data_IF_779399898259
#
_entry.id   IF_779399898259
#
_cell.length_a   1.000
_cell.length_b   1.000
_cell.length_c   1.000
_cell.angle_alpha   90.00
_cell.angle_beta   90.00
_cell.angle_gamma   90.00
#
_symmetry.space_group_name_H-M   'P 1'
#
loop_
_entity.id
_entity.type
_entity.pdbx_description
1 polymer ?
#
# COMPACT_ATOMS: atom_id res chain seq x y z
N UNK A 1 61.67 15.46 -42.70
CA UNK A 1 62.55 14.47 -42.04
C UNK A 1 62.19 12.33 -42.10
N UNK A 2 63.01 12.07 -42.73
CA UNK A 2 63.01 10.63 -43.05
C UNK A 2 63.48 10.32 -41.25
N UNK A 3 63.85 8.68 -41.26
CA UNK A 3 63.73 7.81 -42.56
C UNK A 3 63.02 6.18 -42.63
N UNK A 4 62.63 5.95 -43.68
CA UNK A 4 63.91 4.50 -44.51
C UNK A 4 64.47 3.33 -44.25
N UNK A 5 63.76 2.41 -44.44
CA UNK A 5 64.91 1.31 -45.00
C UNK A 5 64.15 -0.04 -44.66
N UNK A 6 64.58 -1.45 -44.58
CA UNK A 6 64.55 -1.53 -46.51
C UNK A 6 63.53 -3.40 -46.93
N UNK A 7 63.23 -3.51 -48.19
CA UNK A 7 63.46 -4.51 -48.84
C UNK A 7 64.77 -4.96 -49.48
N UNK A 8 64.79 -6.64 -50.07
CA UNK A 8 65.78 -6.74 -50.50
C UNK A 8 65.41 -7.50 -52.00
N UNK A 9 65.94 -7.35 -52.56
CA UNK A 9 66.18 -8.12 -53.98
C UNK A 9 66.93 -9.49 -54.24
N UNK A 10 66.14 -10.44 -54.97
CA UNK A 10 66.64 -11.39 -55.89
C UNK A 10 67.51 -12.18 -55.68
N UNK A 11 67.88 -12.90 -56.27
CA UNK A 11 68.64 -13.52 -57.79
C UNK A 11 67.40 -14.41 -58.53
N UNK A 12 68.05 -14.04 -60.38
CA UNK A 12 67.15 -14.67 -61.41
C UNK A 12 67.96 -16.16 -61.30
N UNK A 13 67.36 -17.40 -61.54
CA UNK A 13 68.08 -18.62 -62.10
C UNK A 13 67.47 -19.53 -62.91
N UNK A 14 68.53 -19.62 -64.17
CA UNK A 14 68.23 -19.76 -65.86
C UNK A 14 67.49 -21.36 -66.09
N UNK A 15 66.89 -21.32 -67.06
CA UNK A 15 66.63 -22.27 -67.87
C UNK A 15 67.23 -24.02 -67.76
N UNK A 16 66.11 -24.93 -67.80
CA UNK A 16 66.34 -26.16 -68.31
C UNK A 16 64.98 -26.80 -68.87
N UNK A 17 64.13 -26.70 -69.84
CA UNK A 17 63.98 -28.03 -70.73
C UNK A 17 63.23 -28.81 -70.02
N UNK A 18 62.27 -29.19 -71.14
CA UNK A 18 61.75 -30.65 -71.82
C UNK A 18 61.55 -31.73 -70.92
N UNK A 19 60.27 -32.55 -70.38
CA UNK A 19 60.32 -33.71 -70.28
C UNK A 19 58.72 -34.13 -70.35
N UNK A 20 57.96 -34.42 -71.90
CA UNK A 20 57.01 -34.84 -71.58
C UNK A 20 56.75 -36.14 -71.01
N UNK A 21 55.60 -35.93 -69.65
CA UNK A 21 55.76 -37.23 -69.33
C UNK A 21 53.64 -37.53 -69.92
N UNK A 22 53.54 -38.67 -70.24
CA UNK A 22 52.26 -39.36 -71.22
C UNK A 22 51.94 -40.09 -70.01
N UNK A 23 51.13 -39.82 -68.52
CA UNK A 23 50.96 -40.57 -67.68
C UNK A 23 49.46 -39.97 -66.91
N UNK A 24 48.78 -39.38 -67.97
CA UNK A 24 47.75 -38.06 -67.47
C UNK A 24 46.20 -38.52 -67.50
N UNK A 25 45.74 -39.55 -67.48
CA UNK A 25 44.36 -39.75 -68.07
C UNK A 25 43.45 -40.36 -66.86
N UNK A 26 44.21 -40.62 -65.84
CA UNK A 26 43.52 -42.02 -64.80
C UNK A 26 43.58 -40.81 -63.31
N UNK A 27 44.41 -39.98 -63.20
CA UNK A 27 44.42 -39.06 -61.88
C UNK A 27 43.62 -37.97 -61.94
N UNK A 28 42.81 -37.57 -63.31
CA UNK A 28 42.23 -36.24 -63.36
C UNK A 28 40.78 -36.75 -63.31
N UNK A 29 40.09 -38.08 -63.88
CA UNK A 29 38.86 -38.56 -63.52
C UNK A 29 38.70 -39.25 -61.38
N UNK A 30 39.96 -38.94 -61.25
CA UNK A 30 39.49 -39.27 -59.72
C UNK A 30 39.50 -37.75 -58.82
N UNK A 31 40.53 -37.01 -59.52
CA UNK A 31 40.65 -35.54 -58.80
C UNK A 31 39.32 -34.81 -59.22
N UNK A 32 38.59 -34.95 -60.42
CA UNK A 32 36.79 -34.69 -60.57
C UNK A 32 36.01 -35.15 -60.13
N UNK A 33 36.39 -36.96 -59.50
CA UNK A 33 35.01 -37.57 -58.57
C UNK A 33 35.25 -36.78 -57.33
N UNK A 34 36.26 -36.92 -57.20
CA UNK A 34 36.88 -36.16 -55.42
C UNK A 34 36.25 -34.78 -55.32
N UNK A 35 36.70 -33.84 -56.50
CA UNK A 35 36.04 -32.77 -56.50
C UNK A 35 34.42 -32.50 -56.31
N UNK A 36 33.98 -33.29 -57.56
CA UNK A 36 32.22 -33.69 -57.10
C UNK A 36 31.71 -33.77 -55.88
N UNK A 37 32.56 -34.79 -55.17
CA UNK A 37 31.63 -35.52 -53.83
C UNK A 37 32.37 -34.25 -52.83
N UNK A 38 33.60 -33.46 -53.17
CA UNK A 38 33.47 -32.23 -51.98
C UNK A 38 32.69 -31.44 -52.18
N UNK A 39 32.32 -31.26 -53.12
CA UNK A 39 31.33 -30.01 -53.83
C UNK A 39 29.93 -30.41 -53.15
N UNK A 40 29.84 -31.62 -53.37
CA UNK A 40 28.36 -32.67 -52.92
C UNK A 40 28.11 -32.24 -50.94
N UNK A 41 29.73 -32.96 -50.67
CA UNK A 41 29.53 -32.53 -49.47
C UNK A 41 29.85 -30.77 -48.49
N UNK A 42 30.19 -30.25 -49.62
CA UNK A 42 30.17 -28.79 -49.15
C UNK A 42 29.08 -27.85 -49.80
N UNK A 43 28.58 -27.98 -50.43
CA UNK A 43 27.50 -27.64 -51.13
C UNK A 43 25.89 -27.92 -50.39
N UNK A 44 26.04 -29.03 -49.63
CA UNK A 44 25.02 -29.24 -48.56
C UNK A 44 25.34 -29.31 -47.24
N UNK A 45 25.79 -28.04 -46.91
CA UNK A 45 25.36 -28.08 -45.45
C UNK A 45 23.65 -28.42 -45.54
N UNK A 46 23.29 -29.47 -44.87
CA UNK A 46 22.50 -29.58 -44.21
C UNK A 46 22.20 -28.87 -43.40
N UNK A 47 22.01 -27.30 -43.57
CA UNK A 47 21.37 -26.10 -42.51
C UNK A 47 20.10 -26.78 -42.08
N UNK A 48 20.37 -27.43 -41.16
CA UNK A 48 19.17 -27.84 -40.28
C UNK A 48 19.00 -26.69 -39.65
N UNK A 49 17.53 -26.72 -40.04
CA UNK A 49 16.99 -25.10 -39.98
C UNK A 49 17.03 -25.12 -37.92
N UNK A 50 17.79 -23.88 -37.79
CA UNK A 50 17.91 -24.11 -35.89
C UNK A 50 16.30 -23.94 -35.00
N UNK A 51 16.64 -25.45 -34.55
CA UNK A 51 15.76 -25.42 -33.32
C UNK A 51 14.95 -24.17 -33.26
N UNK A 52 13.38 -24.03 -33.15
CA UNK A 52 12.95 -22.74 -33.02
C UNK A 52 11.36 -23.02 -32.90
N UNK A 53 10.69 -22.18 -31.81
CA UNK A 53 9.33 -22.38 -31.80
C UNK A 53 9.11 -21.07 -32.25
N UNK A 54 7.75 -21.12 -32.99
CA UNK A 54 6.99 -19.93 -34.05
C UNK A 54 5.82 -19.81 -33.47
N UNK A 55 4.55 -20.40 -32.40
CA UNK A 55 3.78 -20.48 -31.77
C UNK A 55 3.79 -21.61 -30.82
N UNK A 56 2.73 -20.76 -29.76
CA UNK A 56 2.47 -21.71 -28.80
C UNK A 56 0.72 -21.12 -28.73
N UNK A 57 0.21 -22.30 -28.13
CA UNK A 57 -1.55 -22.39 -28.16
C UNK A 57 -1.40 -23.49 -26.71
N UNK A 58 -2.05 -23.11 -25.88
CA UNK A 58 -2.66 -23.27 -24.51
C UNK A 58 -3.90 -23.96 -24.75
N UNK A 59 -4.61 -25.65 -23.91
CA UNK A 59 -6.27 -25.57 -24.58
C UNK A 59 -6.51 -25.23 -22.80
N UNK A 60 -7.02 -23.96 -22.35
CA UNK A 60 -7.46 -23.82 -21.29
C UNK A 60 -8.54 -24.62 -20.90
N UNK A 61 -8.21 -24.76 -19.59
CA UNK A 61 -9.52 -25.57 -18.79
C UNK A 61 -10.49 -24.78 -18.76
N UNK A 62 -11.72 -25.11 -17.83
CA UNK A 62 -12.78 -24.71 -17.75
C UNK A 62 -12.81 -22.87 -17.18
N UNK A 63 -11.68 -22.25 -16.46
CA UNK A 63 -11.94 -21.09 -16.11
C UNK A 63 -10.73 -20.65 -17.06
N UNK A 64 -10.80 -20.49 -18.24
CA UNK A 64 -10.20 -20.61 -19.39
C UNK A 64 -8.23 -19.72 -19.40
N UNK A 65 -7.45 -20.12 -18.05
CA UNK A 65 -6.61 -19.54 -17.78
C UNK A 65 -5.39 -20.97 -18.03
N UNK A 66 -4.42 -20.49 -18.89
CA UNK A 66 -3.54 -21.68 -18.87
C UNK A 66 -2.58 -22.35 -17.69
N UNK A 67 -3.31 -23.25 -17.37
CA UNK A 67 -2.99 -23.76 -15.50
C UNK A 67 -3.09 -25.03 -15.74
N UNK A 68 -2.21 -25.90 -14.96
CA UNK A 68 -2.56 -27.41 -14.91
C UNK A 68 -3.33 -28.00 -16.26
N UNK A 69 -2.71 -27.41 -17.30
CA UNK A 69 -3.43 -27.40 -18.75
C UNK A 69 -2.39 -28.11 -19.75
N UNK A 70 -2.64 -28.51 -21.32
CA UNK A 70 -1.64 -29.32 -22.39
C UNK A 70 -1.55 -27.88 -22.96
N UNK A 71 -0.29 -27.70 -23.40
CA UNK A 71 0.45 -26.47 -23.90
C UNK A 71 1.22 -27.53 -25.23
N UNK A 72 0.69 -26.51 -26.19
CA UNK A 72 1.24 -27.39 -27.95
C UNK A 72 2.05 -26.24 -28.39
N UNK A 73 3.70 -26.38 -28.53
CA UNK A 73 4.36 -25.62 -28.90
C UNK A 73 4.48 -26.24 -30.60
N UNK A 74 4.49 -25.11 -31.50
CA UNK A 74 4.27 -25.23 -32.67
C UNK A 74 5.87 -24.85 -33.09
N UNK A 75 6.68 -25.54 -34.06
CA UNK A 75 8.38 -24.88 -34.49
C UNK A 75 8.80 -25.95 -35.68
N UNK A 76 10.20 -26.15 -36.07
CA UNK A 76 10.66 -26.34 -36.37
C UNK A 76 12.02 -27.13 -35.64
N UNK A 77 12.80 -28.52 -36.47
CA UNK A 77 13.40 -29.62 -35.47
C UNK A 77 13.34 -29.40 -34.31
N UNK A 78 11.93 -29.80 -34.04
CA UNK A 78 11.61 -29.98 -32.16
C UNK A 78 11.65 -31.16 -32.12
N UNK A 79 11.82 -32.37 -32.90
CA UNK A 79 12.09 -33.65 -32.27
C UNK A 79 13.64 -33.81 -31.75
N UNK A 80 14.75 -33.17 -31.55
CA UNK A 80 16.07 -33.23 -30.87
C UNK A 80 15.86 -32.43 -29.75
N UNK A 81 14.29 -31.94 -29.28
CA UNK A 81 14.47 -31.45 -27.73
C UNK A 81 14.60 -32.21 -26.68
N UNK A 82 15.06 -32.13 -25.41
CA UNK A 82 14.89 -33.32 -24.25
C UNK A 82 14.27 -32.92 -23.27
N UNK A 83 14.11 -31.46 -23.32
CA UNK A 83 12.99 -31.13 -22.79
C UNK A 83 12.89 -29.37 -22.92
N UNK A 84 11.74 -29.04 -22.15
CA UNK A 84 11.45 -27.47 -21.49
C UNK A 84 11.46 -27.13 -20.53
N UNK A 85 12.25 -26.21 -20.32
CA UNK A 85 12.03 -25.09 -19.36
C UNK A 85 11.29 -23.99 -19.37
N UNK A 86 10.37 -23.91 -18.26
CA UNK A 86 9.71 -22.32 -17.84
C UNK A 86 9.57 -21.76 -17.17
N UNK A 87 10.26 -20.43 -17.12
CA UNK A 87 11.02 -19.29 -15.91
C UNK A 87 12.36 -18.81 -16.23
N UNK A 88 12.32 -17.85 -16.12
CA UNK A 88 13.97 -16.73 -16.71
C UNK A 88 14.97 -17.19 -15.47
N UNK A 89 14.35 -17.82 -14.21
CA UNK A 89 15.12 -18.65 -12.78
C UNK A 89 15.12 -19.59 -12.10
N UNK A 90 16.03 -19.91 -11.55
CA UNK A 90 15.82 -21.33 -10.83
C UNK A 90 14.60 -21.42 -9.85
N UNK A 91 14.35 -20.62 -9.32
CA UNK A 91 13.23 -20.28 -8.97
C UNK A 91 12.08 -20.92 -9.35
N UNK A 92 11.50 -20.18 -10.65
CA UNK A 92 10.57 -19.92 -11.67
C UNK A 92 10.41 -21.10 -11.88
N UNK A 93 11.57 -22.03 -12.14
CA UNK A 93 11.56 -23.11 -12.58
C UNK A 93 11.30 -24.48 -11.89
N UNK A 94 11.37 -24.14 -10.78
CA UNK A 94 11.07 -25.40 -10.20
C UNK A 94 9.70 -24.71 -9.78
N UNK A 95 8.61 -23.67 -10.03
CA UNK A 95 7.82 -23.31 -10.16
C UNK A 95 6.24 -23.88 -11.20
N UNK A 96 6.81 -23.87 -12.62
CA UNK A 96 5.93 -24.23 -13.50
C UNK A 96 6.95 -25.11 -14.37
N UNK A 97 6.48 -26.33 -14.43
CA UNK A 97 6.85 -27.28 -14.98
C UNK A 97 5.79 -27.93 -16.04
N UNK A 98 6.44 -27.88 -17.46
CA UNK A 98 6.47 -28.60 -18.90
C UNK A 98 6.70 -29.94 -19.37
N UNK A 99 5.95 -30.71 -19.11
CA UNK A 99 6.22 -32.27 -19.04
C UNK A 99 5.65 -32.86 -20.35
N UNK A 100 7.11 -33.19 -21.88
CA UNK A 100 6.71 -33.43 -22.53
C UNK A 100 6.08 -35.00 -23.08
N UNK A 101 4.66 -34.75 -23.31
CA UNK A 101 3.79 -36.38 -23.87
C UNK A 101 4.16 -36.79 -24.89
N UNK A 102 4.53 -35.63 -25.93
CA UNK A 102 4.65 -35.94 -27.13
C UNK A 102 5.63 -34.94 -27.77
N UNK A 103 6.35 -35.35 -29.08
CA UNK A 103 7.35 -34.37 -29.30
C UNK A 103 7.12 -34.68 -31.29
N UNK A 104 7.66 -34.02 -32.15
CA UNK A 104 7.76 -34.52 -33.47
C UNK A 104 8.59 -33.20 -34.10
N UNK A 105 8.82 -32.82 -35.50
CA UNK A 105 9.47 -32.37 -36.17
C UNK A 105 9.38 -30.87 -35.55
N UNK A 106 7.38 -30.64 -36.28
CA UNK A 106 6.68 -29.48 -36.16
C UNK A 106 6.25 -29.49 -34.65
N UNK A 107 6.42 -30.02 -33.89
CA UNK A 107 5.22 -30.20 -32.81
C UNK A 107 5.67 -30.37 -31.70
N UNK A 108 5.52 -29.82 -30.44
CA UNK A 108 5.85 -30.24 -28.92
C UNK A 108 4.65 -30.23 -28.02
N UNK A 109 4.05 -31.17 -27.50
CA UNK A 109 2.72 -31.31 -26.38
C UNK A 109 3.42 -31.44 -25.18
N UNK A 110 3.08 -30.61 -23.80
CA UNK A 110 3.51 -30.83 -22.30
C UNK A 110 2.49 -30.99 -22.05
N UNK A 111 2.08 -31.02 -20.48
CA UNK A 111 1.08 -31.31 -19.60
C UNK A 111 2.18 -30.16 -19.02
N UNK A 112 1.31 -28.75 -18.86
CA UNK A 112 1.81 -27.32 -17.93
C UNK A 112 1.65 -27.66 -16.72
N UNK A 113 2.55 -28.10 -15.43
CA UNK A 113 1.94 -27.96 -13.87
C UNK A 113 2.56 -26.68 -13.36
N UNK A 114 1.50 -25.77 -12.84
CA UNK A 114 2.15 -24.60 -11.77
C UNK A 114 1.65 -25.12 -10.48
N UNK A 115 2.49 -24.77 -9.64
CA UNK A 115 2.51 -24.46 -8.13
C UNK A 115 1.65 -23.44 -8.12
N UNK A 116 1.32 -23.79 -6.41
CA UNK A 116 0.33 -22.53 -5.68
C UNK A 116 0.94 -21.67 -5.24
N UNK A 117 2.10 -21.59 -5.35
CA UNK A 117 3.04 -19.83 -5.11
C UNK A 117 3.64 -19.76 -6.40
N UNK A 118 3.72 -20.16 -7.46
CA UNK A 118 3.87 -19.28 -8.69
C UNK A 118 2.72 -18.27 -9.12
N UNK A 119 3.23 -17.46 -9.21
CA UNK A 119 2.67 -16.21 -9.91
C UNK A 119 1.97 -16.04 -11.23
N UNK A 120 0.84 -15.40 -11.73
CA UNK A 120 0.13 -15.45 -12.66
C UNK A 120 1.35 -14.28 -13.40
N UNK A 121 1.44 -14.45 -14.67
CA UNK A 121 2.76 -13.65 -15.89
C UNK A 121 3.10 -14.26 -16.70
N UNK A 122 3.88 -13.39 -17.15
CA UNK A 122 5.02 -14.02 -18.40
C UNK A 122 6.10 -14.62 -18.11
N UNK A 123 6.53 -16.17 -18.62
CA UNK A 123 7.75 -16.81 -17.95
C UNK A 123 8.58 -17.23 -19.61
N UNK A 124 9.72 -17.28 -19.73
CA UNK A 124 10.98 -17.36 -20.61
C UNK A 124 10.01 -19.25 -20.50
N UNK A 125 10.13 -19.54 -22.19
CA UNK A 125 10.71 -20.67 -22.61
C UNK A 125 12.20 -20.75 -22.90
N UNK A 126 13.03 -21.92 -22.32
CA UNK A 126 13.47 -22.70 -22.96
C UNK A 126 13.71 -24.21 -23.48
N UNK A 127 14.20 -23.79 -24.55
CA UNK A 127 14.62 -25.75 -25.45
C UNK A 127 15.42 -26.22 -24.75
N UNK A 128 15.73 -27.21 -23.89
CA UNK A 128 16.72 -28.00 -23.85
C UNK A 128 17.09 -28.92 -24.81
N UNK A 129 18.36 -28.88 -25.95
CA UNK A 129 18.73 -29.93 -26.79
C UNK A 129 19.85 -30.76 -26.54
N UNK A 130 20.46 -32.18 -25.90
CA UNK A 130 21.10 -32.91 -25.14
C UNK A 130 22.20 -32.58 -26.14
N UNK A 131 23.76 -32.71 -25.45
CA UNK A 131 24.58 -32.08 -25.83
C UNK A 131 25.05 -33.86 -26.35
N UNK A 132 25.99 -33.80 -27.66
CA UNK A 132 26.67 -34.81 -28.48
C UNK A 132 27.20 -35.56 -26.96
N UNK A 133 27.86 -36.53 -26.64
CA UNK A 133 28.81 -37.47 -25.88
C UNK A 133 29.96 -36.44 -25.70
N UNK A 134 29.85 -35.74 -24.04
CA UNK A 134 31.09 -34.95 -23.72
C UNK A 134 30.62 -33.03 -24.18
N UNK A 135 29.74 -33.09 -24.81
CA UNK A 135 29.45 -31.49 -25.16
C UNK A 135 28.13 -31.54 -24.09
N UNK A 136 28.29 -30.12 -23.23
CA UNK A 136 27.18 -29.60 -22.35
C UNK A 136 25.44 -29.74 -23.73
N UNK A 137 24.23 -29.73 -22.62
CA UNK A 137 23.40 -29.58 -23.51
C UNK A 137 23.14 -27.93 -23.45
N UNK A 138 22.64 -27.69 -25.43
CA UNK A 138 22.10 -26.82 -25.55
C UNK A 138 21.03 -25.98 -25.60
N UNK A 139 21.26 -25.00 -24.86
CA UNK A 139 19.51 -24.29 -24.20
C UNK A 139 19.45 -23.01 -25.18
N UNK A 140 18.41 -23.40 -26.22
CA UNK A 140 17.62 -22.44 -27.05
C UNK A 140 16.23 -21.29 -26.56
N UNK A 141 16.39 -19.90 -26.84
CA UNK A 141 14.73 -19.36 -25.90
C UNK A 141 14.06 -19.42 -27.15
N UNK A 142 13.07 -20.32 -26.55
CA UNK A 142 11.60 -20.13 -27.24
C UNK A 142 10.42 -19.39 -27.15
N UNK A 143 10.59 -18.49 -27.01
CA UNK A 143 9.50 -16.55 -26.54
C UNK A 143 9.24 -17.26 -25.05
N UNK A 144 8.13 -16.29 -24.67
CA UNK A 144 7.36 -15.97 -24.02
C UNK A 144 6.13 -16.81 -23.74
N UNK A 145 5.70 -17.49 -22.72
CA UNK A 145 4.42 -17.50 -22.12
C UNK A 145 3.56 -17.12 -21.26
N UNK A 146 2.54 -16.38 -21.46
CA UNK A 146 1.14 -16.07 -20.76
C UNK A 146 0.85 -17.05 -19.64
N UNK A 147 1.19 -17.58 -18.00
CA UNK A 147 0.45 -17.94 -17.67
C UNK A 147 -0.31 -17.75 -16.20
N UNK A 148 -1.27 -18.83 -15.63
CA UNK A 148 -1.31 -17.78 -14.20
C UNK A 148 -3.07 -17.32 -14.46
N UNK A 149 -3.48 -17.08 -13.37
CA UNK A 149 -4.84 -16.45 -13.59
C UNK A 149 -5.35 -15.13 -13.72
N UNK A 150 -5.53 -14.18 -14.54
CA UNK A 150 -5.30 -12.88 -14.84
C UNK A 150 -6.42 -12.15 -14.38
N UNK A 151 -7.52 -12.22 -12.96
CA UNK A 151 -8.72 -11.81 -12.65
C UNK A 151 -8.56 -10.34 -13.09
N UNK A 152 -10.32 -10.44 -14.14
CA UNK A 152 -10.91 -8.68 -13.89
C UNK A 152 -9.43 -8.11 -15.73
N UNK A 153 -9.12 -8.89 -16.02
CA UNK A 153 -8.83 -8.89 -17.49
C UNK A 153 -9.10 -9.40 -18.73
N UNK A 154 -9.49 -8.61 -20.07
CA UNK A 154 -9.79 -9.43 -20.92
C UNK A 154 -8.51 -9.81 -21.76
N UNK A 155 -7.68 -9.78 -21.19
CA UNK A 155 -5.97 -9.67 -21.93
C UNK A 155 -6.18 -11.42 -22.38
N UNK A 156 -5.45 -11.62 -23.68
CA UNK A 156 -5.33 -13.15 -24.46
C UNK A 156 -4.47 -13.16 -25.03
N UNK A 157 -3.26 -12.68 -25.01
CA UNK A 157 -2.19 -13.29 -25.83
C UNK A 157 -0.99 -14.16 -25.08
N UNK A 158 -1.68 -15.61 -25.47
CA UNK A 158 -0.92 -16.52 -24.57
C UNK A 158 0.60 -16.49 -24.77
N UNK A 159 1.26 -16.72 -25.97
CA UNK A 159 2.65 -16.76 -26.84
C UNK A 159 2.85 -15.91 -27.75
N UNK A 160 4.39 -15.44 -27.02
CA UNK A 160 5.07 -13.88 -28.09
C UNK A 160 6.76 -14.20 -28.27
N UNK A 161 7.16 -14.39 -29.64
CA UNK A 161 8.78 -14.56 -29.49
C UNK A 161 9.49 -13.46 -28.47
N UNK A 162 10.68 -13.59 -28.02
CA UNK A 162 11.26 -13.18 -26.90
C UNK A 162 11.54 -12.20 -27.36
N UNK A 163 11.47 -11.11 -26.51
CA UNK A 163 11.77 -9.34 -26.63
C UNK A 163 13.00 -8.98 -25.74
N UNK A 164 13.56 -8.19 -26.43
CA UNK A 164 14.78 -7.51 -25.69
C UNK A 164 14.72 -6.43 -24.71
N UNK A 165 12.97 -6.06 -24.44
CA UNK A 165 12.89 -5.42 -23.63
C UNK A 165 12.55 -5.83 -22.51
N UNK A 166 12.46 -5.35 -21.55
CA UNK A 166 12.12 -6.21 -19.66
C UNK A 166 11.59 -5.64 -19.10
N UNK A 167 11.20 -5.74 -17.69
CA UNK A 167 10.91 -4.66 -16.59
C UNK A 167 11.48 -5.47 -15.08
N UNK A 168 12.39 -4.86 -14.51
CA UNK A 168 12.94 -5.29 -13.51
C UNK A 168 12.70 -4.84 -12.04
N UNK A 169 12.02 -3.66 -11.93
CA UNK A 169 11.55 -3.24 -10.59
C UNK A 169 10.37 -2.19 -10.64
N UNK A 170 9.67 -1.00 -9.76
CA UNK A 170 8.48 -0.33 -9.32
C UNK A 170 9.15 0.51 -8.86
N UNK A 171 8.57 1.70 -9.20
CA UNK A 171 9.13 2.78 -7.89
C UNK A 171 7.92 2.56 -7.00
N UNK A 172 7.02 2.09 -6.80
CA UNK A 172 6.03 1.71 -5.51
C UNK A 172 5.38 0.62 -5.79
N UNK A 173 4.94 0.08 -4.36
CA UNK A 173 3.74 -0.94 -4.16
C UNK A 173 2.63 -0.14 -3.79
N UNK A 174 2.79 1.11 -3.61
CA UNK A 174 1.24 2.05 -3.31
C UNK A 174 1.19 3.11 -3.22
N UNK A 175 0.77 3.11 -4.64
CA UNK A 175 0.72 4.43 -5.38
C UNK A 175 -0.85 4.78 -5.07
N UNK A 176 -1.10 5.76 -5.10
CA UNK A 176 -2.62 6.63 -4.91
C UNK A 176 -2.91 7.26 -6.54
N UNK A 177 -4.33 6.97 -6.58
CA UNK A 177 -4.97 7.72 -8.34
C UNK A 177 -4.32 9.09 -7.98
N UNK A 178 -4.18 9.37 -9.36
CA UNK A 178 -3.09 10.62 -9.48
C UNK A 178 -1.83 10.71 -9.74
N UNK A 179 -1.38 9.91 -9.20
CA UNK A 179 0.60 9.93 -8.53
C UNK A 179 1.12 9.32 -9.84
N UNK A 180 2.83 9.55 -10.35
CA UNK A 180 2.99 9.32 -11.47
C UNK A 180 3.69 8.20 -10.84
N UNK A 181 3.76 6.98 -11.12
CA UNK A 181 3.90 5.54 -11.31
C UNK A 181 5.03 5.07 -12.19
N UNK A 182 6.39 4.34 -12.12
CA UNK A 182 7.40 4.10 -12.79
C UNK A 182 7.93 2.42 -12.74
N UNK A 183 7.86 2.04 -14.31
CA UNK A 183 8.36 0.68 -14.05
C UNK A 183 10.02 0.87 -14.77
N UNK A 184 10.60 0.18 -13.80
CA UNK A 184 12.71 0.20 -14.43
C UNK A 184 12.90 -0.78 -15.29
N UNK A 185 13.65 -0.78 -15.81
CA UNK A 185 13.83 -2.23 -17.04
C UNK A 185 14.58 -1.50 -18.17
N UNK A 186 14.22 -2.40 -19.32
CA UNK A 186 15.21 -2.05 -20.57
C UNK A 186 14.11 -1.92 -21.31
N UNK A 187 13.41 -0.77 -22.01
CA UNK A 187 12.90 -0.87 -22.80
C UNK A 187 13.29 -0.04 -24.47
N UNK A 188 12.83 -0.38 -25.76
CA UNK A 188 13.26 0.24 -26.80
C UNK A 188 12.22 1.48 -27.32
N UNK A 189 13.60 2.37 -27.13
CA UNK A 189 12.89 4.12 -27.55
C UNK A 189 11.94 4.09 -29.01
N UNK A 190 12.11 2.98 -29.99
CA UNK A 190 11.48 2.98 -31.16
C UNK A 190 10.17 2.34 -31.12
N UNK A 191 9.66 1.88 -30.08
CA UNK A 191 8.40 1.20 -29.51
C UNK A 191 7.70 1.83 -28.43
N UNK A 192 6.28 1.50 -28.34
CA UNK A 192 5.32 1.72 -27.24
C UNK A 192 4.73 0.67 -26.34
N UNK A 193 4.64 1.20 -24.92
CA UNK A 193 3.99 0.10 -24.33
C UNK A 193 2.71 0.35 -24.07
N UNK A 194 2.27 -0.88 -23.31
CA UNK A 194 0.35 -0.55 -23.05
C UNK A 194 0.87 -1.56 -21.42
N UNK A 195 0.07 -1.22 -20.48
CA UNK A 195 0.18 -1.53 -19.08
C UNK A 195 -1.34 -2.15 -18.80
N UNK A 196 -1.39 -3.45 -18.27
CA UNK A 196 -2.72 -3.50 -17.90
C UNK A 196 -2.90 -4.32 -16.52
N UNK A 197 -3.64 -3.75 -15.78
CA UNK A 197 -3.58 -4.26 -14.41
C UNK A 197 -4.36 -5.72 -13.86
N UNK A 198 -4.22 -6.31 -13.26
CA UNK A 198 -5.60 -7.82 -13.06
C UNK A 198 -4.97 -8.16 -11.59
N UNK A 199 -6.21 -8.50 -10.84
CA UNK A 199 -6.33 -8.51 -9.31
C UNK A 199 -5.52 -10.40 -9.83
N UNK A 200 -4.56 -10.17 -8.13
CA UNK A 200 -4.59 -11.00 -7.87
C UNK A 200 -4.90 -12.04 -6.67
N UNK A 201 -6.14 -10.85 -6.55
CA UNK A 201 -7.13 -11.69 -5.16
C UNK A 201 -9.00 -11.63 -6.33
N UNK A 202 -9.02 -12.60 -6.26
CA UNK A 202 -10.62 -13.21 -7.13
C UNK A 202 -11.61 -12.77 -6.69
N UNK A 203 -11.75 -12.95 -5.14
CA UNK A 203 -12.49 -12.22 -4.10
C UNK A 203 -12.51 -10.33 -4.49
N UNK A 204 -11.66 -9.93 -5.11
CA UNK A 204 -11.82 -8.54 -4.84
C UNK A 204 -12.42 -8.01 -5.96
N UNK A 205 -12.32 -8.84 -7.17
CA UNK A 205 -13.21 -8.51 -8.38
C UNK A 205 -14.29 -8.57 -8.90
N UNK A 206 -15.17 -9.24 -7.97
CA UNK A 206 -16.83 -9.44 -7.40
C UNK A 206 -17.55 -7.93 -6.91
N UNK A 207 -17.54 -7.51 -7.90
CA UNK A 207 -18.35 -5.58 -7.72
C UNK A 207 -17.27 -4.69 -7.66
N UNK A 208 -16.14 -5.25 -7.96
CA UNK A 208 -14.94 -4.05 -8.27
C UNK A 208 -15.60 -3.06 -9.58
N UNK A 209 -16.16 -1.60 -9.42
CA UNK A 209 -16.41 -1.03 -10.44
C UNK A 209 -15.31 -0.72 -11.82
N UNK A 210 -14.49 -1.09 -11.29
CA UNK A 210 -13.44 -1.38 -12.64
C UNK A 210 -11.76 -1.94 -12.28
N UNK A 211 -11.12 -2.10 -13.43
CA UNK A 211 -9.63 -2.23 -12.70
C UNK A 211 -8.69 -1.11 -12.58
N UNK A 212 -8.25 -1.04 -11.48
CA UNK A 212 -6.52 0.44 -11.54
C UNK A 212 -6.57 0.48 -13.55
N UNK A 213 -6.06 1.14 -13.78
CA UNK A 213 -5.81 1.51 -15.28
C UNK A 213 -4.27 2.50 -14.90
N UNK A 214 -3.49 3.06 -16.10
CA UNK A 214 -2.60 3.81 -16.21
C UNK A 214 -2.88 4.91 -17.20
N UNK A 215 -2.78 6.14 -17.79
CA UNK A 215 -3.17 6.87 -18.63
C UNK A 215 -1.54 7.73 -18.47
N UNK A 216 -1.26 8.73 -19.72
CA UNK A 216 0.16 9.68 -20.39
C UNK A 216 0.95 8.48 -20.09
N UNK A 217 1.46 7.11 -20.62
CA UNK A 217 2.35 6.41 -20.85
C UNK A 217 3.16 7.30 -21.78
N UNK A 218 4.43 7.35 -20.66
CA UNK A 218 6.09 7.38 -21.41
C UNK A 218 6.91 6.66 -21.25
N UNK A 219 8.06 6.84 -21.58
CA UNK A 219 9.27 5.87 -21.83
C UNK A 219 10.45 6.59 -21.89
N UNK A 220 11.80 5.78 -21.71
CA UNK A 220 12.72 5.73 -22.05
C UNK A 220 13.46 4.01 -21.97
N UNK A 221 14.63 4.55 -22.94
CA UNK A 221 15.50 2.86 -22.44
C UNK A 221 15.34 2.19 -21.09
N UNK A 222 15.40 3.37 -20.25
CA UNK A 222 15.11 2.84 -18.69
C UNK A 222 13.91 2.58 -18.02
N UNK A 223 13.20 3.59 -18.18
CA UNK A 223 11.91 4.01 -17.69
C UNK A 223 10.74 3.73 -18.42
N UNK A 224 9.37 3.05 -17.65
CA UNK A 224 8.30 3.33 -18.39
C UNK A 224 7.73 4.26 -17.13
N UNK A 225 6.88 5.17 -17.04
CA UNK A 225 6.30 5.83 -16.12
C UNK A 225 4.88 6.39 -16.82
N UNK A 226 3.68 5.99 -15.72
CA UNK A 226 2.42 6.70 -15.90
C UNK A 226 1.54 7.05 -14.91
N UNK A 227 0.71 7.64 -15.12
CA UNK A 227 0.09 7.80 -14.11
C UNK A 227 -1.20 7.14 -13.71
N UNK A 228 -1.43 6.61 -12.16
CA UNK A 228 -2.13 5.59 -11.90
C UNK A 228 -3.45 6.03 -11.80
N UNK A 229 -4.64 6.01 -12.36
CA UNK A 229 -6.27 5.61 -12.33
C UNK A 229 -7.06 4.72 -11.83
N UNK A 230 -7.48 5.11 -10.78
CA UNK A 230 -9.07 4.49 -9.96
C UNK A 230 -10.02 4.84 -9.42
N UNK A 231 -11.05 4.35 -9.62
CA UNK A 231 -12.04 5.04 -9.57
C UNK A 231 -12.58 4.91 -8.02
N UNK A 232 -13.47 5.18 -7.35
CA UNK A 232 -13.86 5.33 -6.22
C UNK A 232 -14.61 3.51 -5.69
N UNK A 233 -14.31 2.98 -4.91
CA UNK A 233 -14.90 1.58 -4.80
C UNK A 233 -13.90 0.73 -5.13
N UNK A 234 -12.79 0.89 -6.06
CA UNK A 234 -11.27 0.41 -6.32
C UNK A 234 -10.79 -0.38 -5.30
N UNK A 235 -10.91 -1.53 -4.91
CA UNK A 235 -10.05 -2.68 -4.09
C UNK A 235 -9.82 -3.79 -4.85
N UNK A 236 -8.09 -4.06 -4.22
CA UNK A 236 -7.75 -5.09 -4.59
C UNK A 236 -6.07 -5.02 -4.29
N UNK A 237 -5.46 -6.09 -4.84
CA UNK A 237 -3.93 -6.48 -4.86
C UNK A 237 -3.77 -6.49 -6.52
N UNK A 238 -3.45 -5.09 -7.23
CA UNK A 238 -3.24 -5.49 -8.72
C UNK A 238 -1.72 -5.74 -8.84
N UNK A 239 -1.63 -6.63 -9.97
CA UNK A 239 -0.52 -6.99 -10.55
C UNK A 239 -0.13 -6.58 -12.24
N UNK A 240 0.72 -6.13 -12.49
CA UNK A 240 0.88 -5.43 -13.84
C UNK A 240 1.45 -6.42 -15.03
N UNK A 241 0.59 -6.45 -16.38
CA UNK A 241 1.31 -6.55 -17.46
C UNK A 241 2.04 -5.75 -18.46
N UNK A 242 3.09 -5.39 -18.95
CA UNK A 242 3.20 -4.76 -19.87
C UNK A 242 3.37 -5.16 -21.00
N UNK A 243 3.08 -4.72 -22.12
CA UNK A 243 3.22 -5.42 -23.37
C UNK A 243 3.52 -4.49 -24.64
N UNK A 244 4.19 -4.86 -25.49
CA UNK A 244 4.30 -3.81 -26.76
C UNK A 244 3.43 -3.36 -27.45
N UNK A 245 2.71 -2.22 -27.85
CA UNK A 245 1.43 -2.08 -28.24
C UNK A 245 1.43 -2.58 -29.52
N UNK A 246 2.24 -2.28 -30.49
CA UNK A 246 1.79 -2.59 -31.46
C UNK A 246 1.86 -4.36 -31.74
N UNK A 247 2.51 -4.88 -30.97
CA UNK A 247 2.71 -6.85 -31.41
C UNK A 247 1.94 -7.54 -30.63
N UNK A 248 1.48 -7.07 -29.39
CA UNK A 248 0.50 -7.33 -27.93
C UNK A 248 2.29 -8.35 -27.29
N UNK A 249 3.35 -8.34 -27.57
CA UNK A 249 4.49 -9.18 -26.94
C UNK A 249 3.81 -8.85 -25.72
N UNK A 250 4.03 -10.04 -24.43
CA UNK A 250 4.08 -9.44 -23.17
C UNK A 250 6.11 -9.23 -23.15
N UNK A 251 5.98 -8.60 -21.92
CA UNK A 251 7.75 -8.14 -21.29
C UNK A 251 8.20 -8.96 -20.05
N UNK A 252 9.02 -9.28 -20.45
CA UNK A 252 9.62 -10.44 -19.02
C UNK A 252 9.28 -9.65 -17.47
N UNK A 253 9.66 -10.03 -16.84
CA UNK A 253 10.17 -9.23 -15.73
C UNK A 253 8.87 -9.26 -14.67
N UNK A 254 7.81 -8.87 -15.23
CA UNK A 254 6.60 -8.35 -14.30
C UNK A 254 6.15 -9.33 -13.54
N UNK A 255 6.27 -10.97 -13.51
CA UNK A 255 6.13 -11.69 -12.73
C UNK A 255 7.04 -12.03 -11.61
N UNK A 256 7.85 -11.12 -11.74
CA UNK A 256 8.72 -10.91 -10.64
C UNK A 256 8.46 -9.44 -9.47
N UNK A 257 7.93 -8.41 -10.23
CA UNK A 257 7.03 -7.25 -9.41
C UNK A 257 6.21 -8.06 -8.35
N UNK A 258 5.95 -7.28 -6.97
CA UNK A 258 5.48 -7.18 -6.40
C UNK A 258 4.07 -7.26 -6.84
N UNK A 259 2.73 -7.57 -6.22
CA UNK A 259 1.28 -6.66 -6.47
C UNK A 259 1.44 -5.58 -5.69
N UNK A 260 0.86 -4.33 -6.21
CA UNK A 260 0.45 -3.21 -5.58
C UNK A 260 -1.00 -3.08 -5.16
N UNK A 261 -1.53 -2.07 -4.23
CA UNK A 261 -2.18 -1.91 -3.61
C UNK A 261 -2.35 -0.08 -3.73
N UNK A 262 -3.55 0.21 -4.49
CA UNK A 262 -3.87 1.52 -5.12
C UNK A 262 -4.42 2.54 -4.05
N UNK A 263 -4.23 3.33 -3.87
CA UNK A 263 -5.29 4.13 -3.16
C UNK A 263 -6.12 4.74 -3.76
N UNK A 264 -7.93 4.42 -3.56
CA UNK A 264 -9.06 5.29 -4.94
C UNK A 264 -8.64 6.44 -3.93
N UNK A 265 -9.54 7.14 -4.59
CA UNK A 265 -9.69 9.03 -4.54
C UNK A 265 -10.21 8.71 -2.79
N UNK A 266 -9.62 10.12 -2.33
CA UNK A 266 -10.16 9.87 -0.89
C UNK A 266 -11.29 10.06 -0.62
N UNK A 267 -11.61 9.34 0.32
CA UNK A 267 -13.36 10.17 0.47
C UNK A 267 -13.22 11.67 0.85
N UNK A 268 -14.50 12.30 0.43
CA UNK A 268 -14.35 13.70 0.83
C UNK A 268 -16.09 13.79 1.62
N UNK A 269 -16.49 14.38 2.27
CA UNK A 269 -18.05 14.39 3.00
C UNK A 269 -18.43 16.40 2.47
N UNK A 270 -19.30 16.38 1.88
CA UNK A 270 -19.75 17.67 1.17
C UNK A 270 -21.64 17.76 1.66
N UNK A 271 -21.33 17.12 2.97
CA UNK A 271 -22.92 17.73 3.37
C UNK A 271 -23.09 16.33 4.78
N UNK A 272 -24.27 16.39 5.38
CA UNK A 272 -24.69 15.61 6.64
C UNK A 272 -26.23 15.93 7.12
N UNK A 273 -26.97 14.81 6.97
CA UNK A 273 -28.34 14.73 7.56
C UNK A 273 -28.25 13.74 8.46
N UNK A 274 -29.58 13.74 9.33
CA UNK A 274 -30.11 13.11 9.93
C UNK A 274 -30.61 14.12 11.17
N UNK A 275 -31.30 13.53 12.26
CA UNK A 275 -31.49 14.13 13.36
C UNK A 275 -30.59 14.60 13.96
N UNK A 276 -29.38 14.00 14.44
CA UNK A 276 -27.87 14.14 14.89
C UNK A 276 -27.26 14.98 13.88
N UNK A 277 -27.14 14.96 12.86
CA UNK A 277 -26.42 16.08 12.09
C UNK A 277 -27.22 17.64 12.40
N UNK A 278 -28.34 17.75 12.40
CA UNK A 278 -29.05 18.76 12.68
C UNK A 278 -29.01 19.11 14.15
N UNK A 279 -28.85 18.49 14.94
CA UNK A 279 -29.30 19.17 16.64
C UNK A 279 -27.76 18.23 16.85
N UNK A 280 -27.01 18.84 17.92
CA UNK A 280 -25.89 17.75 18.99
C UNK A 280 -26.66 17.76 20.16
N UNK A 281 -27.49 17.82 20.54
CA UNK A 281 -28.48 17.53 21.79
C UNK A 281 -29.10 15.99 21.38
N UNK A 282 -29.50 15.73 19.56
CA UNK A 282 -29.90 14.72 19.28
C UNK A 282 -28.98 13.76 18.66
N UNK A 283 -27.57 14.27 18.74
CA UNK A 283 -26.64 12.79 18.90
C UNK A 283 -25.76 12.22 19.98
N UNK A 284 -27.02 11.22 20.55
CA UNK A 284 -27.20 10.24 21.27
C UNK A 284 -26.87 8.54 20.94
N UNK A 285 -26.35 8.30 21.53
CA UNK A 285 -26.09 6.26 21.35
C UNK A 285 -27.45 5.68 20.46
N UNK A 286 -27.29 5.18 19.17
CA UNK A 286 -28.50 5.06 18.29
C UNK A 286 -28.76 6.01 17.29
N UNK A 287 -28.47 7.01 17.30
CA UNK A 287 -28.49 8.06 16.76
C UNK A 287 -28.31 7.66 15.44
N UNK A 288 -28.99 8.06 14.16
CA UNK A 288 -28.38 7.90 12.69
C UNK A 288 -27.58 9.21 12.04
N UNK A 289 -26.80 9.40 11.58
CA UNK A 289 -25.38 10.12 10.81
C UNK A 289 -25.50 10.20 9.23
N UNK A 290 -26.38 10.50 8.40
CA UNK A 290 -25.87 10.18 6.95
C UNK A 290 -25.30 11.30 6.64
N UNK A 291 -23.62 10.61 6.43
CA UNK A 291 -22.54 11.66 5.65
C UNK A 291 -22.91 11.52 3.87
N UNK A 292 -23.34 12.46 3.52
CA UNK A 292 -23.48 12.64 1.84
C UNK A 292 -22.09 13.19 1.35
N UNK A 293 -21.21 12.56 0.36
CA UNK A 293 -20.19 12.57 0.14
C UNK A 293 -19.72 12.00 -1.67
N UNK A 294 -18.15 12.38 -1.57
CA UNK A 294 -18.04 11.84 -2.87
C UNK A 294 -16.90 10.49 -2.01
N UNK A 295 -16.49 9.93 -3.04
CA UNK A 295 -15.57 8.15 -2.99
C UNK A 295 -15.46 7.56 -1.75
N UNK A 296 -16.47 7.33 -1.33
CA UNK A 296 -16.82 6.60 -0.26
C UNK A 296 -16.92 5.13 -0.76
N UNK A 297 -16.63 4.33 -0.27
CA UNK A 297 -16.46 2.61 -0.63
C UNK A 297 -17.70 1.84 -0.88
N UNK A 298 -18.77 3.05 -1.77
CA UNK A 298 -19.79 2.14 -2.11
C UNK A 298 -20.16 0.34 -2.14
N UNK A 299 -19.47 -0.52 -1.87
CA UNK A 299 -19.26 -1.82 -2.25
C UNK A 299 -20.02 -2.69 -0.89
N UNK A 300 -19.29 -2.32 0.37
CA UNK A 300 -19.66 -2.45 1.31
C UNK A 300 -19.45 -1.34 2.88
N UNK A 301 -20.03 -1.48 3.32
CA UNK A 301 -20.31 -0.76 4.72
C UNK A 301 -18.82 -0.56 5.74
N UNK A 302 -18.68 -2.08 5.37
CA UNK A 302 -17.55 -2.61 5.98
C UNK A 302 -16.20 -1.96 5.76
N UNK A 303 -16.23 -1.67 4.54
CA UNK A 303 -14.91 -1.39 3.36
C UNK A 303 -14.71 0.16 3.62
N UNK A 304 -15.28 0.90 5.00
CA UNK A 304 -14.46 1.97 5.73
C UNK A 304 -14.88 2.66 7.11
N UNK A 305 -14.32 2.72 7.93
CA UNK A 305 -13.66 2.88 9.26
C UNK A 305 -13.60 4.33 9.77
N UNK A 306 -14.59 4.48 10.48
CA UNK A 306 -14.46 5.97 10.98
C UNK A 306 -13.96 5.91 12.69
N UNK A 307 -12.90 6.99 12.76
CA UNK A 307 -12.28 7.19 14.32
C UNK A 307 -13.10 8.77 14.20
N UNK A 308 -13.62 8.65 15.60
CA UNK A 308 -14.18 10.20 16.64
C UNK A 308 -13.12 10.48 17.15
N UNK A 309 -12.53 11.78 17.29
CA UNK A 309 -11.58 12.13 18.48
C UNK A 309 -10.29 11.74 18.12
N UNK A 310 -9.09 12.67 18.63
CA UNK A 310 -7.51 12.61 18.04
C UNK A 310 -6.81 11.05 19.46
N UNK A 311 -7.87 11.78 20.57
CA UNK A 311 -7.05 10.13 21.97
C UNK A 311 -7.75 9.37 21.64
N UNK A 312 -6.91 8.10 22.40
CA UNK A 312 -7.54 6.98 22.63
C UNK A 312 -9.00 6.62 23.18
N UNK A 313 -8.59 7.38 24.43
CA UNK A 313 -10.02 7.46 24.88
C UNK A 313 -10.95 8.22 24.83
N UNK A 314 -11.19 9.44 23.29
CA UNK A 314 -12.04 9.50 22.82
C UNK A 314 -12.21 8.46 21.88
N UNK A 315 -11.70 8.00 20.90
CA UNK A 315 -11.89 7.25 20.01
C UNK A 315 -12.95 5.56 20.55
N UNK A 316 -12.35 5.71 21.91
CA UNK A 316 -12.74 4.59 22.40
C UNK A 316 -14.41 4.79 23.27
N UNK A 317 -14.91 6.21 23.31
CA UNK A 317 -16.01 6.60 24.08
C UNK A 317 -16.91 6.98 22.69
N UNK A 318 -16.66 7.27 21.79
CA UNK A 318 -17.15 7.95 20.49
C UNK A 318 -17.20 6.55 19.10
N UNK A 319 -18.04 5.88 18.59
CA UNK A 319 -17.40 5.36 17.05
C UNK A 319 -18.85 5.82 16.64
N UNK A 320 -18.29 5.96 15.27
CA UNK A 320 -19.64 6.18 13.91
C UNK A 320 -19.22 4.32 13.47
N UNK A 321 -20.78 3.69 13.19
CA UNK A 321 -20.63 2.06 13.06
C UNK A 321 -21.21 2.62 11.40
N UNK A 322 -20.65 2.33 10.35
CA UNK A 322 -21.74 2.58 9.07
C UNK A 322 -21.90 0.88 9.18
N UNK A 323 -23.56 1.49 8.82
CA UNK A 323 -24.77 0.27 8.55
C UNK A 323 -24.89 0.30 6.60
N UNK A 324 -24.86 1.39 6.25
CA UNK A 324 -25.83 1.35 4.74
C UNK A 324 -24.18 2.22 4.06
N UNK A 325 -23.95 2.01 2.69
CA UNK A 325 -23.27 3.03 2.05
C UNK A 325 -23.93 2.94 0.50
N UNK A 326 -23.89 3.77 0.06
CA UNK A 326 -24.06 3.97 -1.81
C UNK A 326 -23.27 4.95 -2.33
N UNK A 327 -23.29 5.31 -3.45
CA UNK A 327 -22.34 5.96 -4.17
C UNK A 327 -22.31 7.84 -4.13
N UNK A 328 -23.59 7.94 -3.02
CA UNK A 328 -23.20 9.55 -2.84
C UNK A 328 -22.76 9.41 -1.23
N UNK A 329 -22.70 8.24 -0.73
CA UNK A 329 -22.86 8.26 0.94
C UNK A 329 -22.77 7.22 2.05
N UNK A 330 -22.96 7.56 3.02
CA UNK A 330 -22.72 6.31 4.28
C UNK A 330 -24.07 7.10 5.15
N UNK A 331 -24.67 5.92 5.57
CA UNK A 331 -25.22 5.97 6.91
C UNK A 331 -24.24 5.69 7.75
N UNK A 332 -24.26 6.02 9.43
CA UNK A 332 -23.66 5.34 10.32
C UNK A 332 -24.55 5.61 11.33
N UNK A 333 -24.51 4.84 12.45
CA UNK A 333 -24.85 4.43 13.62
C UNK A 333 -23.81 5.21 14.92
N UNK A 334 -24.50 5.82 15.67
CA UNK A 334 -23.31 6.78 16.38
C UNK A 334 -23.67 5.98 17.85
N UNK A 335 -22.45 5.70 18.54
CA UNK A 335 -22.42 5.24 19.75
C UNK A 335 -21.35 6.28 20.41
N UNK A 336 -21.95 6.08 22.04
CA UNK A 336 -21.67 7.67 22.94
C UNK A 336 -21.57 6.81 24.12
N UNK A 337 -20.19 6.67 24.89
CA UNK A 337 -20.47 6.26 26.01
C UNK A 337 -20.35 7.23 27.39
N UNK A 338 -20.91 6.84 28.42
CA UNK A 338 -21.37 7.41 29.71
C UNK A 338 -20.39 8.31 29.89
N UNK A 339 -20.96 9.36 30.16
CA UNK A 339 -19.62 10.57 30.87
C UNK A 339 -19.30 11.18 29.85
N UNK A 340 -19.22 10.59 28.19
CA UNK A 340 -18.55 11.26 27.58
C UNK A 340 -18.52 13.18 27.65
N UNK A 341 -17.86 13.60 27.40
CA UNK A 341 -17.91 15.67 27.65
C UNK A 341 -18.74 16.01 26.61
N UNK A 342 -19.07 17.14 27.00
CA UNK A 342 -19.90 17.82 25.79
C UNK A 342 -18.77 18.72 24.55
N UNK A 343 -18.57 18.68 23.71
CA UNK A 343 -17.56 19.27 22.80
C UNK A 343 -17.56 18.61 21.30
N UNK A 344 -16.33 19.46 20.46
CA UNK A 344 -16.40 19.19 19.04
C UNK A 344 -15.08 17.81 19.07
N UNK A 345 -15.43 17.12 17.53
CA UNK A 345 -14.50 15.74 17.76
C UNK A 345 -14.31 16.06 16.57
N UNK A 346 -13.15 15.82 15.71
CA UNK A 346 -12.93 15.51 14.73
C UNK A 346 -13.54 13.83 14.15
N UNK A 347 -13.64 14.21 12.78
CA UNK A 347 -14.05 12.55 12.26
C UNK A 347 -13.08 12.63 11.16
N UNK A 348 -12.42 11.40 11.36
CA UNK A 348 -11.49 10.87 10.62
C UNK A 348 -12.34 9.69 9.41
N UNK A 349 -11.92 9.31 8.29
CA UNK A 349 -12.23 8.08 7.54
C UNK A 349 -10.93 7.74 6.61
N UNK A 350 -11.21 6.20 6.79
CA UNK A 350 -10.08 5.46 5.95
C UNK A 350 -10.49 4.40 5.32
N UNK A 351 -10.34 3.85 3.74
CA UNK A 351 -11.45 2.99 3.10
C UNK A 351 -10.19 1.87 2.93
N UNK A 352 -10.76 0.72 3.30
CA UNK A 352 -9.85 -0.83 2.64
C UNK A 352 -9.78 -0.60 1.33
N UNK A 353 -8.30 -0.69 1.23
CA UNK A 353 -7.73 -0.75 -0.26
C UNK A 353 -7.23 -2.28 -0.24
N UNK A 354 -7.15 -3.22 -0.25
CA UNK A 354 -7.58 -4.40 -0.67
C UNK A 354 -8.06 -5.80 0.50
N UNK A 355 -8.53 -6.96 -0.10
CA UNK A 355 -8.92 -8.05 0.52
C UNK A 355 -8.08 -8.78 1.93
N UNK A 356 -6.70 -7.95 2.43
CA UNK A 356 -6.07 -7.98 3.13
C UNK A 356 -6.49 -7.77 4.46
N UNK A 357 -7.13 -6.39 4.25
CA UNK A 357 -7.44 -5.07 4.87
C UNK A 357 -6.65 -4.10 5.50
N UNK A 358 -5.76 -3.95 4.20
CA UNK A 358 -4.75 -2.53 4.50
C UNK A 358 -5.98 -1.73 4.24
N UNK A 359 -5.38 -0.28 4.56
CA UNK A 359 -6.25 0.84 4.67
C UNK A 359 -6.05 2.20 4.42
N UNK A 360 -6.31 2.86 3.85
CA UNK A 360 -5.38 4.24 3.23
C UNK A 360 -4.85 5.21 4.11
N UNK A 361 -4.61 5.83 4.17
CA UNK A 361 -4.10 7.07 5.18
C UNK A 361 -5.40 7.89 5.39
N UNK A 362 -5.48 8.18 6.80
CA UNK A 362 -6.48 8.52 7.33
C UNK A 362 -6.81 10.25 6.74
N UNK A 363 -8.05 10.40 6.15
CA UNK A 363 -8.26 11.64 5.61
C UNK A 363 -9.75 12.37 6.76
N UNK A 364 -9.00 13.79 7.33
CA UNK A 364 -10.25 14.43 8.11
C UNK A 364 -11.29 14.53 6.91
N UNK A 365 -12.56 14.65 7.87
CA UNK A 365 -14.28 14.60 7.16
C UNK A 365 -15.26 15.40 7.71
N UNK A 366 -14.85 16.44 8.76
CA UNK A 366 -15.61 16.89 9.94
C UNK A 366 -15.53 16.96 10.88
N UNK A 367 -16.18 16.97 11.76
CA UNK A 367 -16.54 16.89 13.15
C UNK A 367 -18.02 17.17 14.10
N UNK A 368 -17.91 16.09 14.86
CA UNK A 368 -18.86 15.49 15.67
C UNK A 368 -19.04 16.07 16.64
N UNK A 369 -19.98 17.32 16.81
CA UNK A 369 -20.29 18.03 18.12
C UNK A 369 -21.47 17.25 19.03
N UNK A 370 -21.57 17.09 20.46
CA UNK A 370 -22.10 16.37 21.30
C UNK A 370 -22.32 17.04 22.00
N UNK A 371 -23.61 17.76 22.89
CA UNK A 371 -24.49 17.97 23.92
C UNK A 371 -24.19 19.23 24.10
N UNK A 372 -24.48 19.83 22.96
CA UNK A 372 -24.30 21.49 22.69
C UNK A 372 -25.35 22.29 22.61
N UNK A 373 -26.32 21.70 22.70
CA UNK A 373 -28.31 22.18 22.41
C UNK A 373 -28.29 22.30 20.72
N UNK A 374 -28.51 23.46 20.26
CA UNK A 374 -29.31 23.33 19.26
C UNK A 374 -28.18 23.48 17.76
N UNK A 375 -26.59 23.34 18.34
CA UNK A 375 -25.76 23.27 17.20
C UNK A 375 -26.16 22.31 16.29
N UNK A 376 -25.73 22.34 15.30
CA UNK A 376 -25.56 21.24 14.41
C UNK A 376 -24.44 20.11 14.81
N UNK A 377 -24.69 19.19 14.95
CA UNK A 377 -24.39 17.73 15.62
C UNK A 377 -23.60 17.28 14.47
N UNK A 378 -23.59 17.30 13.17
CA UNK A 378 -22.03 17.68 12.28
C UNK A 378 -21.47 18.70 11.61
N UNK A 379 -20.45 18.94 11.96
CA UNK A 379 -20.14 20.01 11.34
C UNK A 379 -18.73 20.05 10.05
N UNK A 380 -18.35 20.54 9.25
CA UNK A 380 -17.51 20.22 8.18
C UNK A 380 -16.70 21.62 8.19
N UNK A 381 -17.23 22.33 8.98
CA UNK A 381 -16.77 24.12 9.09
C UNK A 381 -15.79 24.40 10.26
N UNK A 382 -16.41 23.52 11.40
CA UNK A 382 -15.92 23.62 12.45
C UNK A 382 -14.24 23.43 12.80
N UNK A 383 -13.57 24.88 13.57
CA UNK A 383 -12.15 24.65 13.43
C UNK A 383 -12.16 23.23 14.58
N UNK A 384 -10.97 22.96 14.58
CA UNK A 384 -10.99 21.70 15.77
C UNK A 384 -10.55 22.00 16.94
N UNK A 385 -11.02 21.56 18.20
CA UNK A 385 -10.85 22.24 20.12
C UNK A 385 -11.36 23.20 20.39
N UNK A 386 -12.66 23.80 19.67
CA UNK A 386 -12.89 25.27 20.06
C UNK A 386 -14.49 25.18 20.78
N UNK A 387 -15.04 24.66 21.35
CA UNK A 387 -15.89 24.43 22.18
C UNK A 387 -15.49 25.52 23.35
N UNK A 388 -16.11 26.81 24.42
CA UNK A 388 -16.21 27.06 25.56
C UNK A 388 -17.41 26.43 25.55
N UNK A 389 -17.23 25.44 26.75
CA UNK A 389 -18.43 24.72 27.84
C UNK A 389 -19.28 26.07 28.14
N UNK A 390 -20.36 26.10 27.38
CA UNK A 390 -21.52 27.10 28.08
C UNK A 390 -21.77 25.83 29.39
N UNK A 391 -21.50 26.65 30.70
CA UNK A 391 -21.39 26.78 31.97
C UNK A 391 -22.62 26.57 32.70
N UNK A 392 -23.48 25.49 32.01
CA UNK A 392 -24.41 25.23 33.26
C UNK A 392 -23.72 25.27 34.83
N UNK A 393 -23.32 25.67 35.19
CA UNK A 393 -22.22 25.19 36.46
C UNK A 393 -22.64 24.11 37.38
N UNK A 394 -22.27 23.38 37.08
CA UNK A 394 -21.97 22.35 37.82
C UNK A 394 -21.18 22.21 38.95
N UNK A 395 -21.04 23.28 40.10
CA UNK A 395 -20.41 23.57 41.14
C UNK A 395 -19.52 22.21 41.98
N UNK A 396 -18.58 21.79 41.52
CA UNK A 396 -17.65 20.84 41.77
C UNK A 396 -18.41 20.23 43.49
N UNK A 397 -18.21 19.38 44.09
CA UNK A 397 -19.32 19.14 45.48
C UNK A 397 -18.22 19.58 47.00
N UNK A 398 -17.05 19.53 46.08
CA UNK A 398 -15.88 20.50 47.19
C UNK A 398 -16.05 21.55 46.93
N UNK A 399 -16.21 22.73 45.64
CA UNK A 399 -16.67 23.34 46.10
C UNK A 399 -18.06 24.24 46.59
N UNK A 400 -19.02 23.58 46.42
CA UNK A 400 -20.68 23.61 46.98
C UNK A 400 -20.47 23.69 48.30
N UNK A 401 -19.33 22.51 49.01
CA UNK A 401 -19.54 22.56 50.38
C UNK A 401 -18.97 24.05 50.83
N UNK A 402 -17.94 23.91 50.70
CA UNK A 402 -16.87 25.47 50.31
C UNK A 402 -18.09 26.96 50.82
N UNK A 403 -19.01 27.09 50.09
CA UNK A 403 -19.63 27.82 49.28
C UNK A 403 -20.74 27.91 50.30
N UNK A 404 -21.65 26.88 50.85
CA UNK A 404 -22.16 26.44 52.05
C UNK A 404 -21.44 27.06 53.51
N UNK A 405 -20.35 26.38 53.88
CA UNK A 405 -19.94 26.56 54.95
C UNK A 405 -19.37 28.23 55.09
N UNK A 406 -18.94 29.14 53.86
CA UNK A 406 -18.87 30.49 53.66
C UNK A 406 -19.93 30.95 54.46
N UNK A 407 -21.35 30.88 53.91
CA UNK A 407 -22.30 31.59 54.24
C UNK A 407 -22.76 31.20 55.57
N UNK A 408 -22.90 29.80 56.32
CA UNK A 408 -23.05 29.79 57.50
C UNK A 408 -21.90 30.99 58.44
N UNK A 409 -21.12 30.47 57.97
CA UNK A 409 -19.76 31.38 58.88
C UNK A 409 -20.28 32.74 58.76
N UNK A 410 -20.83 33.21 57.18
CA UNK A 410 -20.84 34.94 57.44
C UNK A 410 -22.29 34.95 58.28
N UNK A 411 -23.17 34.15 58.41
CA UNK A 411 -24.22 34.48 58.73
C UNK A 411 -24.58 34.37 60.31
N UNK A 412 -23.24 33.51 61.16
CA UNK A 412 -23.05 33.54 62.22
C UNK A 412 -22.07 34.71 62.69
N UNK A 413 -21.43 35.08 61.85
CA UNK A 413 -20.28 36.55 62.10
C UNK A 413 -21.39 37.84 62.00
N UNK A 414 -22.33 37.68 61.21
CA UNK A 414 -23.07 38.88 61.39
C UNK A 414 -24.00 38.49 62.58
N UNK A 415 -24.03 37.48 63.09
CA UNK A 415 -25.30 37.36 63.90
C UNK A 415 -24.77 37.84 65.57
N UNK A 416 -23.13 37.44 65.29
CA UNK A 416 -22.07 37.96 66.52
C UNK A 416 -22.27 39.59 66.49
N UNK A 417 -21.98 40.04 65.26
CA UNK A 417 -22.00 41.49 65.35
C UNK A 417 -22.97 42.70 65.98
N UNK A 418 -24.34 41.54 65.33
CA UNK A 418 -25.72 42.14 66.64
C UNK A 418 -25.62 42.17 67.82
N UNK A 419 -25.34 41.06 68.31
CA UNK A 419 -25.64 40.64 69.44
C UNK A 419 -23.97 41.71 70.22
N UNK A 420 -22.97 42.13 69.82
CA UNK A 420 -21.87 42.90 70.34
C UNK A 420 -22.29 44.38 70.43
N UNK A 421 -23.46 44.69 69.34
CA UNK A 421 -23.57 45.81 69.04
C UNK A 421 -24.59 46.04 70.02
N UNK A 422 -25.57 44.94 70.06
CA UNK A 422 -26.97 45.47 71.20
C UNK A 422 -26.39 45.52 72.80
N UNK A 423 -25.12 45.00 73.17
CA UNK A 423 -23.69 44.23 74.41
C UNK A 423 -23.45 46.11 74.27
N UNK A 424 -22.90 46.31 73.66
CA UNK A 424 -22.26 47.70 73.47
C UNK A 424 -23.56 49.22 73.40
N UNK A 425 -24.74 48.88 73.18
CA UNK A 425 -25.61 50.06 73.42
C UNK A 425 -26.20 49.58 74.86
N UNK A 426 -26.43 48.35 74.80
CA UNK A 426 -27.02 48.29 76.65
C UNK A 426 -26.05 48.86 77.24
N UNK A 427 -24.54 48.88 77.09
CA UNK A 427 -23.94 49.45 78.27
C UNK A 427 -23.45 50.71 78.20
N UNK A 428 -23.47 51.19 77.35
CA UNK A 428 -23.74 52.38 76.53
C UNK A 428 -24.85 53.09 77.48
N UNK A 429 -25.91 52.46 77.52
CA UNK A 429 -27.15 52.95 78.06
C UNK A 429 -27.15 52.84 79.44
N UNK A 430 -26.51 52.01 80.32
CA UNK A 430 -26.66 51.57 81.21
C UNK A 430 -25.18 52.70 82.04
N UNK A 431 -24.26 53.01 81.75
CA UNK A 431 -22.82 53.99 81.83
C UNK A 431 -23.91 55.39 81.74
N UNK A 432 -24.90 55.84 81.00
CA UNK A 432 -25.85 56.69 80.85
C UNK A 432 -26.28 56.96 82.38
N UNK A 433 -26.49 56.15 83.39
CA UNK A 433 -27.50 56.07 84.26
C UNK A 433 -26.29 56.12 86.06
N UNK A 434 -25.47 56.44 85.37
CA UNK A 434 -24.49 55.95 86.82
C UNK A 434 -23.07 57.09 86.55
N UNK A 435 -23.32 57.94 85.92
CA UNK A 435 -22.42 59.29 85.63
C UNK A 435 -22.56 60.18 86.73
N UNK A 436 -22.73 59.78 88.33
CA UNK A 436 -22.54 60.66 89.30
C UNK A 436 -22.18 59.66 90.34
N UNK A 437 -21.12 60.59 91.18
CA UNK A 437 -20.44 59.58 92.59
C UNK A 437 -19.08 58.85 91.85
N UNK A 438 -18.17 59.70 92.48
CA UNK A 438 -16.76 59.34 92.62
C UNK A 438 -15.75 58.73 91.55
N UNK A 439 -14.38 60.26 91.71
CA UNK A 439 -13.15 60.06 92.22
C UNK A 439 -12.89 59.26 93.64
N UNK A 440 -11.60 58.64 93.43
CA UNK A 440 -10.24 59.12 94.08
C UNK A 440 -9.34 58.06 93.78
N UNK A 441 -8.13 57.82 94.03
CA UNK A 441 -6.84 57.88 94.00
C UNK A 441 -6.16 56.97 92.84
N UNK A 442 -5.02 56.97 92.42
CA UNK A 442 -3.44 56.86 92.86
C UNK A 442 -3.10 55.28 93.10
N UNK A 443 -2.39 54.78 92.90
CA UNK A 443 -0.61 55.15 92.29
C UNK A 443 -0.10 53.69 92.76
N UNK A 444 0.20 53.23 91.06
CA UNK A 444 1.85 53.40 91.03
C UNK A 444 2.39 52.10 89.94
N UNK A 445 2.96 52.36 89.20
CA UNK A 445 4.15 52.31 88.36
C UNK A 445 5.01 50.36 88.98
N UNK A 446 5.21 49.34 88.16
CA UNK A 446 6.74 49.88 87.51
C UNK A 446 6.78 48.26 86.16
N UNK A 447 7.07 48.52 84.81
CA UNK A 447 7.50 47.80 83.80
C UNK A 447 8.26 46.18 84.26
N UNK A 448 8.72 45.28 83.27
CA UNK A 448 9.45 45.68 82.43
C UNK A 448 9.69 43.76 81.69
N UNK A 449 10.40 43.31 80.53
CA UNK A 449 10.04 42.90 79.23
C UNK A 449 10.07 42.10 78.52
N UNK A 450 10.07 41.54 77.38
CA UNK A 450 9.96 40.44 76.42
C UNK A 450 11.59 39.88 76.30
N UNK A 451 11.62 38.39 76.44
CA UNK A 451 12.49 37.20 75.59
C UNK A 451 11.97 36.02 76.00
N UNK A 452 11.56 35.04 74.94
CA UNK A 452 12.14 34.11 73.81
C UNK A 452 12.69 32.84 74.64
N UNK A 453 12.22 31.40 73.62
CA UNK A 453 13.11 30.70 73.52
C UNK A 453 13.04 29.09 74.09
N UNK A 454 12.42 28.34 73.62
CA UNK A 454 12.66 26.67 73.22
C UNK A 454 12.53 25.80 74.38
N UNK A 455 12.37 24.75 74.42
CA UNK A 455 12.32 23.89 73.25
C UNK A 455 11.62 22.38 73.32
N UNK A 456 11.75 21.22 72.71
CA UNK A 456 11.73 20.14 72.69
C UNK A 456 10.46 19.16 73.12
N UNK A 457 9.85 17.78 72.52
CA UNK A 457 10.67 16.71 71.70
C UNK A 457 10.15 15.68 71.52
N UNK A 458 10.26 14.94 70.52
CA UNK A 458 10.15 13.30 70.14
C UNK A 458 8.59 12.61 70.50
N UNK A 459 8.30 11.84 69.39
CA UNK A 459 8.91 10.33 69.05
C UNK A 459 8.12 10.02 67.87
N UNK A 460 8.11 9.57 66.71
CA UNK A 460 8.29 7.93 66.29
C UNK A 460 6.89 7.45 65.68
N UNK A 461 6.87 6.75 64.45
CA UNK A 461 7.82 5.80 64.28
C UNK A 461 7.10 5.06 62.66
N UNK A 462 7.74 4.45 61.93
CA UNK A 462 8.26 3.53 60.49
C UNK A 462 7.04 3.69 59.31
N UNK A 463 7.19 3.69 58.37
CA UNK A 463 8.38 2.46 57.30
C UNK A 463 7.95 2.02 56.07
N UNK A 464 9.06 1.98 54.91
CA UNK A 464 9.27 1.47 53.90
C UNK A 464 8.34 0.98 52.58
N UNK A 465 9.28 1.64 51.67
CA UNK A 465 8.83 0.52 50.34
C UNK A 465 7.84 0.07 49.39
N UNK A 466 8.86 0.49 48.12
CA UNK A 466 8.36 -0.32 47.05
C UNK A 466 7.03 -1.03 46.38
N UNK A 467 6.29 -0.20 44.80
CA UNK A 467 6.86 -1.16 43.88
C UNK A 467 6.27 -0.55 42.48
N UNK A 468 6.62 -0.74 41.46
CA UNK A 468 6.52 -0.68 40.53
C UNK A 468 5.29 -0.62 39.56
N UNK A 469 4.26 0.20 39.42
CA UNK A 469 3.79 -0.21 37.24
C UNK A 469 4.35 0.52 36.64
#
# INVERSE_FOLDING_TARGET
MSPTKPQPHFPRGKRSNTLQSLFGYSSAMSALVWTLLLVCIVANPGVHAAVSVKGAVCIANLKEWCTNSTMTLMGEELESVASVRVGATAAEQQQVHCEINYKSSDTILCTLTMALSAKAGPYLLTLVIPGTAGADDSEVPAGNVLLGAFWGTSYTSFWNPSTTSSVTNQSSNWPSTGDGWTLHGNFDEDKTYTLFFFSSEAKAVAGNPSMVTCASVTHTTSTLTCTIIAVNGVMGMYRVLVTESETNAVLLGTTLLPSIAVNPPLPDVVGASGDCAASSAECVTGAKLILQGINFNYRKAEYQEFFVGVTEAQRNAISLTPVEVDKNGVTTTLTVADGTPAGSYPVFVRLQVCMMGMMSPLRHVGNLVLKSGDIAGFNMDMPTGSYRETQSASIPPGQAAAIILAAILGVLFLAALVALTVVCARRAARRRRSGEVNEFSENVEIGLPAAAVRPGKEVGTEGSRFSQY
#
